data_IF_970797251320
#
_entry.id   IF_970797251320
#
_cell.length_a   1.000
_cell.length_b   1.000
_cell.length_c   1.000
_cell.angle_alpha   90.00
_cell.angle_beta   90.00
_cell.angle_gamma   90.00
#
_symmetry.space_group_name_H-M   'P 1'
#
loop_
_entity.id
_entity.type
_entity.pdbx_description
1 polymer ?
#
# COMPACT_ATOMS: atom_id res chain seq x y z
N UNK A 1 3.31 3.22 -20.90
CA UNK A 1 2.05 2.49 -20.05
C UNK A 1 2.15 0.97 -20.14
N UNK A 2 2.31 -0.15 -19.20
CA UNK A 2 2.31 -1.33 -19.40
C UNK A 2 1.28 -2.08 -19.28
N UNK A 3 1.67 -3.25 -19.73
CA UNK A 3 0.05 -4.21 -19.74
C UNK A 3 -0.89 -3.88 -18.57
N UNK A 4 -0.18 -3.88 -17.13
CA UNK A 4 -0.91 -4.00 -15.79
C UNK A 4 -1.93 -2.65 -15.75
N UNK A 5 -1.16 -1.31 -16.08
CA UNK A 5 -1.39 -0.43 -15.77
C UNK A 5 -3.15 -0.15 -17.34
N UNK A 6 -2.70 -0.72 -18.10
CA UNK A 6 -3.75 -0.40 -19.06
C UNK A 6 -4.67 -1.36 -18.50
N UNK A 7 -4.54 -2.89 -17.87
CA UNK A 7 -5.92 -3.50 -17.74
C UNK A 7 -6.36 -2.71 -16.25
N UNK A 8 -5.79 -2.42 -15.39
CA UNK A 8 -6.45 -1.15 -14.37
C UNK A 8 -7.06 -0.28 -14.68
N UNK A 9 -6.71 0.59 -15.90
CA UNK A 9 -6.99 2.24 -16.31
C UNK A 9 -8.25 1.57 -17.21
N UNK A 10 -8.62 0.64 -17.94
CA UNK A 10 -9.61 0.24 -18.72
C UNK A 10 -10.65 -0.50 -18.28
N UNK A 11 -10.16 -1.36 -16.70
CA UNK A 11 -11.04 -2.10 -15.95
C UNK A 11 -12.77 -0.95 -16.08
N UNK A 12 -13.82 -1.79 -15.88
CA UNK A 12 -15.25 -1.04 -15.37
C UNK A 12 -15.10 -0.19 -14.14
N UNK A 13 -16.05 0.44 -13.69
CA UNK A 13 -16.07 1.44 -12.53
C UNK A 13 -16.43 0.21 -11.12
N UNK A 14 -16.30 -1.15 -11.54
CA UNK A 14 -16.16 -2.24 -10.51
C UNK A 14 -15.20 -2.44 -9.88
N UNK A 15 -15.57 -2.34 -8.64
CA UNK A 15 -15.10 -2.55 -7.01
C UNK A 15 -14.07 -3.74 -7.56
N UNK A 16 -12.56 -3.81 -6.95
CA UNK A 16 -11.65 -4.36 -7.20
C UNK A 16 -11.20 -5.09 -5.89
N UNK A 17 -12.15 -6.05 -5.72
CA UNK A 17 -11.79 -6.57 -3.92
C UNK A 17 -10.82 -6.80 -3.42
N UNK A 18 -10.03 -7.74 -4.15
CA UNK A 18 -8.53 -7.99 -3.93
C UNK A 18 -7.28 -7.48 -4.92
N UNK A 19 -6.69 -6.94 -4.51
CA UNK A 19 -5.11 -6.67 -5.12
C UNK A 19 -3.90 -7.13 -4.58
N UNK A 20 -3.58 -8.50 -5.28
CA UNK A 20 -2.21 -9.07 -4.72
C UNK A 20 -0.74 -8.77 -5.58
N UNK A 21 0.08 -8.60 -4.88
CA UNK A 21 1.34 -8.37 -5.86
C UNK A 21 2.44 -8.74 -5.14
N UNK A 22 3.25 -9.54 -5.84
CA UNK A 22 4.42 -10.12 -5.45
C UNK A 22 5.58 -9.87 -6.52
N UNK A 23 6.47 -9.11 -6.37
CA UNK A 23 7.39 -8.72 -6.81
C UNK A 23 9.17 -8.12 -6.47
N UNK A 24 9.95 -8.18 -7.27
CA UNK A 24 10.96 -7.79 -6.61
C UNK A 24 11.53 -6.26 -7.40
N UNK A 25 11.30 -5.13 -6.75
CA UNK A 25 11.44 -3.81 -6.76
C UNK A 25 12.66 -3.37 -7.51
N UNK A 26 12.73 -3.27 -9.05
CA UNK A 26 13.88 -3.02 -9.65
C UNK A 26 13.90 -1.32 -9.93
N UNK A 27 13.58 -1.01 -11.12
CA UNK A 27 13.56 0.07 -11.67
C UNK A 27 11.61 0.57 -11.82
N UNK A 28 11.03 -0.64 -11.06
CA UNK A 28 9.51 -0.77 -11.44
C UNK A 28 8.71 0.02 -10.62
N UNK A 29 9.14 0.62 -9.18
CA UNK A 29 9.18 1.24 -8.15
C UNK A 29 7.92 2.16 -8.71
N UNK A 30 7.85 3.18 -9.80
CA UNK A 30 7.14 3.57 -9.94
C UNK A 30 5.31 3.31 -10.68
N UNK A 31 6.10 2.16 -11.42
CA UNK A 31 5.02 1.13 -11.71
C UNK A 31 4.44 0.65 -10.76
N UNK A 32 4.69 0.40 -9.79
CA UNK A 32 3.85 -0.62 -8.60
C UNK A 32 3.01 0.67 -7.50
N UNK A 33 3.76 2.03 -7.47
CA UNK A 33 3.01 2.90 -7.09
C UNK A 33 1.83 2.90 -7.99
N UNK A 34 2.15 3.40 -9.35
CA UNK A 34 1.09 3.46 -10.32
C UNK A 34 -0.40 2.69 -10.18
N UNK A 35 0.44 1.35 -10.15
CA UNK A 35 -0.96 -0.36 -9.95
C UNK A 35 -1.80 0.07 -8.48
N UNK A 36 -0.66 0.59 -7.41
CA UNK A 36 -1.57 0.64 -6.00
C UNK A 36 -2.58 1.75 -6.51
N UNK A 37 -2.33 2.97 -6.88
CA UNK A 37 -2.95 4.15 -6.60
C UNK A 37 -4.49 3.47 -7.96
N UNK A 38 -4.19 2.81 -8.93
CA UNK A 38 -5.20 2.89 -9.58
C UNK A 38 -6.29 1.30 -9.09
N UNK A 39 -5.52 0.48 -7.88
CA UNK A 39 -6.39 -0.28 -7.00
C UNK A 39 -7.08 0.44 -6.43
N UNK A 40 -6.43 2.11 -5.71
CA UNK A 40 -7.43 2.68 -5.00
C UNK A 40 -8.28 3.34 -5.53
N UNK A 41 -8.38 3.34 -6.37
CA UNK A 41 -9.75 4.63 -7.40
C UNK A 41 -10.50 3.36 -7.98
N UNK A 42 -10.38 2.44 -7.76
CA UNK A 42 -10.97 0.83 -7.73
C UNK A 42 -11.87 0.68 -6.41
N UNK A 43 -11.50 1.03 -5.46
CA UNK A 43 -12.18 1.19 -3.94
C UNK A 43 -11.90 -0.36 -3.17
N UNK A 44 -10.44 -0.41 -3.82
CA UNK A 44 -9.84 -1.97 -3.06
C UNK A 44 -10.43 -2.29 -1.38
N UNK A 45 -10.57 -3.92 -1.09
CA UNK A 45 -10.99 -4.11 -0.26
C UNK A 45 -10.04 -4.61 0.82
N UNK A 46 -9.42 -5.54 -0.02
CA UNK A 46 -7.70 -6.40 0.40
C UNK A 46 -6.64 -5.83 0.03
N UNK A 47 -5.75 -5.24 0.29
CA UNK A 47 -4.20 -5.24 -0.63
C UNK A 47 -3.00 -5.62 0.19
N UNK A 48 -2.34 -6.59 -0.56
CA UNK A 48 -1.71 -7.90 -0.42
C UNK A 48 -0.07 -7.43 -1.32
N UNK A 49 1.13 -6.92 -0.21
CA UNK A 49 1.87 -6.91 -1.00
C UNK A 49 3.26 -7.16 -0.64
N UNK A 50 4.36 -7.94 -1.42
CA UNK A 50 5.05 -8.36 -1.11
C UNK A 50 6.31 -8.22 -2.08
N UNK A 51 7.23 -7.52 -1.08
CA UNK A 51 8.17 -6.46 -2.20
C UNK A 51 9.61 -7.77 -1.81
N UNK A 52 10.88 -8.24 -2.22
CA UNK A 52 11.63 -7.51 -2.67
C UNK A 52 12.75 -6.38 -3.10
N UNK A 53 13.75 -6.23 -2.62
CA UNK A 53 14.48 -5.31 -3.20
C UNK A 53 15.83 -5.75 -3.49
N UNK A 54 16.65 -5.36 -4.65
CA UNK A 54 17.81 -5.71 -5.06
C UNK A 54 18.73 -4.41 -4.25
N UNK A 55 18.55 -3.70 -4.23
CA UNK A 55 19.61 -2.58 -3.85
C UNK A 55 19.07 -2.63 -2.46
N UNK A 56 20.01 -2.19 -1.51
CA UNK A 56 20.10 -2.31 -0.16
C UNK A 56 19.46 -0.30 0.38
N UNK A 57 19.67 0.28 -0.92
CA UNK A 57 19.44 1.62 -0.89
C UNK A 57 17.91 2.10 -1.71
N UNK A 58 17.10 1.13 -1.88
CA UNK A 58 15.79 1.11 -2.67
C UNK A 58 14.54 2.02 -1.45
N UNK A 59 14.78 3.02 -1.65
CA UNK A 59 13.75 3.90 -0.82
C UNK A 59 12.61 3.90 -1.47
N UNK A 60 11.14 2.67 -1.52
CA UNK A 60 10.31 2.49 -1.88
C UNK A 60 9.42 3.26 -1.07
N UNK A 61 8.34 4.43 -1.60
CA UNK A 61 7.69 4.92 -0.80
C UNK A 61 5.95 4.19 -1.33
N UNK A 62 5.04 4.15 -0.60
CA UNK A 62 3.89 3.62 -0.99
C UNK A 62 3.31 4.45 -0.71
N UNK A 63 2.31 4.94 -1.57
CA UNK A 63 1.19 6.27 -1.99
C UNK A 63 0.58 6.62 -0.61
N UNK A 64 0.64 8.00 -0.23
CA UNK A 64 -0.04 8.35 0.47
C UNK A 64 -2.27 8.40 0.71
N UNK A 65 -1.91 8.15 -0.42
CA UNK A 65 -3.74 7.56 -0.41
C UNK A 65 -4.04 6.00 0.29
N UNK A 66 -2.57 5.31 0.24
CA UNK A 66 -3.18 4.32 0.41
C UNK A 66 -3.44 4.22 2.07
N UNK A 67 -2.99 5.04 3.13
CA UNK A 67 -2.87 5.44 4.36
C UNK A 67 -4.55 5.89 4.95
N UNK A 68 -5.03 6.44 3.81
CA UNK A 68 -6.26 7.23 3.67
C UNK A 68 -7.65 6.56 2.93
N UNK A 69 -7.37 5.36 2.70
CA UNK A 69 -8.04 4.48 1.85
C UNK A 69 -9.35 3.88 2.60
N UNK A 70 -10.63 4.36 2.39
CA UNK A 70 -12.04 3.93 3.19
C UNK A 70 -12.38 3.23 2.65
N UNK A 71 -12.23 2.01 1.41
CA UNK A 71 -12.51 1.10 1.31
C UNK A 71 -11.61 -0.04 1.66
N UNK A 72 -10.27 0.42 2.28
CA UNK A 72 -9.03 -0.79 2.94
C UNK A 72 -9.90 -1.77 4.36
N UNK A 73 -10.05 -2.63 3.76
CA UNK A 73 -10.05 -3.54 4.99
C UNK A 73 -9.43 -4.65 5.74
N UNK A 74 -8.33 -4.72 4.80
CA UNK A 74 -7.20 -5.68 4.85
C UNK A 74 -6.41 -5.04 3.90
N UNK A 75 -4.98 -5.08 4.75
CA UNK A 75 -4.03 -4.51 4.27
C UNK A 75 -2.51 -5.61 5.27
N UNK A 76 -1.55 -6.21 4.00
CA UNK A 76 -0.84 -7.10 4.38
C UNK A 76 0.49 -6.27 3.53
N UNK A 77 1.56 -6.14 4.23
CA UNK A 77 2.40 -5.59 4.18
C UNK A 77 3.58 -6.74 4.23
N UNK A 78 4.65 -6.90 2.97
CA UNK A 78 5.83 -7.97 3.30
C UNK A 78 6.74 -7.53 2.81
N UNK A 79 8.15 -7.15 3.27
CA UNK A 79 8.98 -6.41 2.86
C UNK A 79 10.26 -6.15 4.11
N UNK A 80 11.47 -6.53 2.91
CA UNK A 80 12.36 -6.28 4.74
C UNK A 80 13.26 -4.73 4.44
N UNK A 81 12.19 -3.54 4.57
CA UNK A 81 12.99 -2.24 4.28
C UNK A 81 11.60 -1.23 5.39
N UNK A 82 12.06 0.13 5.64
CA UNK A 82 11.57 0.83 6.32
C UNK A 82 10.32 1.40 5.93
N UNK A 83 9.58 1.39 6.43
CA UNK A 83 8.09 1.54 5.89
C UNK A 83 8.18 3.10 6.28
N UNK A 84 8.09 4.00 5.27
CA UNK A 84 7.83 5.16 5.73
C UNK A 84 6.49 5.74 5.25
N UNK A 85 6.23 6.15 6.43
CA UNK A 85 4.68 6.77 7.03
C UNK A 85 4.30 8.20 6.75
N UNK A 86 3.36 8.51 6.08
CA UNK A 86 2.79 9.78 5.88
C UNK A 86 2.07 10.18 7.28
N UNK A 87 2.29 11.49 7.36
CA UNK A 87 1.84 12.76 8.53
C UNK A 87 0.72 12.66 8.79
N UNK A 88 -0.22 12.07 7.75
CA UNK A 88 -1.90 11.71 8.86
C UNK A 88 -2.43 10.14 7.88
N UNK A 89 -2.37 9.35 8.55
CA UNK A 89 -2.93 7.90 8.73
C UNK A 89 -4.49 7.81 9.23
N UNK A 90 -5.03 7.42 8.55
CA UNK A 90 -6.67 7.08 8.99
C UNK A 90 -7.21 5.99 7.88
N UNK A 91 -7.47 4.81 8.99
CA UNK A 91 -8.16 3.67 8.28
C UNK A 91 -9.27 3.47 8.95
N UNK A 92 -10.37 4.02 8.26
CA UNK A 92 -11.62 4.17 9.00
C UNK A 92 -12.45 2.58 8.51
N UNK A 93 -11.85 1.98 7.75
CA UNK A 93 -12.16 0.54 7.38
C UNK A 93 -11.81 -0.70 7.81
N UNK A 94 -10.23 -0.35 8.47
CA UNK A 94 -9.84 -1.53 8.20
C UNK A 94 -9.71 -2.45 9.30
N UNK A 95 -9.76 -3.46 9.13
CA UNK A 95 -9.79 -4.72 9.79
C UNK A 95 -8.71 -5.69 10.33
N UNK A 96 -7.89 -5.97 9.22
CA UNK A 96 -6.90 -6.69 9.29
C UNK A 96 -5.47 -6.04 9.22
N UNK A 97 -4.59 -5.89 9.61
CA UNK A 97 -3.45 -5.31 9.26
C UNK A 97 -1.96 -6.01 9.48
N UNK A 98 -1.08 -6.52 8.43
CA UNK A 98 -0.34 -7.66 8.46
C UNK A 98 0.58 -6.81 8.16
N UNK A 99 2.09 -7.15 9.00
CA UNK A 99 3.09 -6.91 8.78
C UNK A 99 4.19 -7.76 8.73
N UNK A 100 5.19 -8.49 8.14
CA UNK A 100 5.63 -9.02 7.66
C UNK A 100 7.51 -8.63 7.67
N UNK A 101 8.14 -8.77 8.21
CA UNK A 101 9.70 -8.12 7.84
C UNK A 101 9.67 -6.69 8.23
N UNK A 102 8.64 -5.74 8.29
CA UNK A 102 8.68 -4.65 8.47
C UNK A 102 9.19 -3.51 9.33
N UNK A 103 10.38 -3.04 8.89
CA UNK A 103 10.66 -1.73 9.85
C UNK A 103 10.01 -0.43 10.05
N UNK A 104 10.66 0.51 10.65
CA UNK A 104 9.87 1.74 11.23
C UNK A 104 10.66 2.66 11.52
N UNK A 105 10.94 3.64 11.01
CA UNK A 105 12.30 4.89 11.50
C UNK A 105 11.56 5.88 12.24
N UNK A 106 10.03 5.67 12.35
CA UNK A 106 9.63 6.81 13.28
C UNK A 106 8.14 6.29 14.09
N UNK A 107 8.95 6.65 15.42
CA UNK A 107 8.31 5.49 16.82
C UNK A 107 6.63 6.44 16.66
N UNK A 108 6.42 7.91 16.51
CA UNK A 108 5.61 8.42 16.40
C UNK A 108 4.46 8.43 15.24
N UNK A 109 4.83 8.25 14.68
CA UNK A 109 3.59 7.54 13.39
C UNK A 109 3.49 6.27 13.47
N UNK A 110 4.22 5.41 13.72
CA UNK A 110 3.94 4.50 14.30
C UNK A 110 2.67 4.17 15.36
N UNK A 111 2.97 4.78 16.50
CA UNK A 111 1.91 4.94 17.19
C UNK A 111 0.77 5.49 16.93
N UNK A 112 0.71 6.58 15.90
CA UNK A 112 -0.63 6.89 15.16
C UNK A 112 -1.27 5.68 14.40
N UNK A 113 -0.61 4.76 13.53
CA UNK A 113 -1.11 4.10 12.70
C UNK A 113 -1.41 2.59 13.82
N UNK A 114 -1.23 2.35 14.97
CA UNK A 114 -2.09 1.74 15.80
C UNK A 114 -2.97 2.22 16.83
N UNK A 115 -3.36 3.40 16.72
CA UNK A 115 -3.86 4.35 17.61
C UNK A 115 -5.26 3.84 17.25
N UNK A 116 -5.55 2.77 16.39
CA UNK A 116 -6.99 2.99 15.90
C UNK A 116 -8.34 4.15 15.52
N UNK A 117 -7.33 5.39 15.64
CA UNK A 117 -8.67 6.22 15.91
C UNK A 117 -8.87 7.14 14.72
N UNK A 118 -10.55 7.19 14.48
CA UNK A 118 -11.02 7.63 13.69
C UNK A 118 -10.80 9.22 14.20
N UNK A 119 -10.06 9.95 13.65
CA UNK A 119 -9.98 11.61 14.34
C UNK A 119 -11.56 12.07 13.46
N UNK A 120 -12.36 11.55 14.54
CA UNK A 120 -13.47 12.86 14.40
C UNK A 120 -13.54 14.36 15.22
#
# INVERSE_FOLDING_TARGET
MNFVERVLLLRDSSSLQTFYLNCCVLSDGPHINTWIYAAIRHKIQSLMLRLSFEDINGLFVLPQRLFTCESLMDLDLQFFYDLKLPSVISFPSLKILTLVSVTFADHHLVQQLFSGNPFV
#
